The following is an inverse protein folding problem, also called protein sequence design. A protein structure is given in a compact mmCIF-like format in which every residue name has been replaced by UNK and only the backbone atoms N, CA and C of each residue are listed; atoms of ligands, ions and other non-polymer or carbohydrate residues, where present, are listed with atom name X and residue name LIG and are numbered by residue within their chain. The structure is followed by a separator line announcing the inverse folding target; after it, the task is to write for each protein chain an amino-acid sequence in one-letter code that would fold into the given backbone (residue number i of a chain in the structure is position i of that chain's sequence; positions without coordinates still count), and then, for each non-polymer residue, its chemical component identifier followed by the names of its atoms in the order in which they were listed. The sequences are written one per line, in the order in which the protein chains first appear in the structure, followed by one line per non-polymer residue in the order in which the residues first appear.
data_IF_287265347532
#
_entry.id   IF_287265347532
#
_cell.length_a   1.000
_cell.length_b   1.000
_cell.length_c   1.000
_cell.angle_alpha   90.00
_cell.angle_beta   90.00
_cell.angle_gamma   90.00
#
_symmetry.space_group_name_H-M   'P 1'
#
loop_
_entity.id
_entity.type
_entity.pdbx_description
1 polymer ?
#
# COMPACT_ATOMS: atom_id res chain seq x y z
N UNK A 1 14.98 21.36 7.68
CA UNK A 1 13.32 20.87 6.85
C UNK A 1 12.74 19.43 7.67
N UNK A 2 11.88 19.47 8.39
CA UNK A 2 11.21 18.96 8.87
C UNK A 2 10.36 17.51 7.68
N UNK A 3 9.94 16.25 8.06
CA UNK A 3 9.42 15.48 7.00
C UNK A 3 8.17 16.46 7.03
N UNK A 4 7.19 17.00 7.54
CA UNK A 4 6.15 17.74 7.49
C UNK A 4 6.47 19.01 6.38
N UNK A 5 7.63 19.77 6.80
CA UNK A 5 7.86 20.86 5.66
C UNK A 5 8.26 19.98 4.60
N UNK A 6 8.22 19.21 4.41
CA UNK A 6 9.38 18.33 2.62
C UNK A 6 7.70 17.71 1.88
N UNK A 7 6.72 17.59 3.26
CA UNK A 7 5.57 16.92 2.62
C UNK A 7 4.84 18.25 2.20
N UNK A 8 4.58 19.02 2.98
CA UNK A 8 3.86 20.31 2.44
C UNK A 8 4.22 20.82 0.98
N UNK A 9 5.68 20.99 0.72
CA UNK A 9 6.34 21.59 -0.15
C UNK A 9 6.18 20.95 -1.73
N UNK A 10 5.63 19.39 -0.96
CA UNK A 10 5.76 18.12 -2.63
C UNK A 10 4.08 18.12 -2.91
N UNK A 11 3.12 18.81 -2.01
CA UNK A 11 1.88 18.51 -1.74
C UNK A 11 1.35 19.93 -2.64
N UNK A 12 2.39 21.23 -2.87
CA UNK A 12 2.03 22.35 -3.67
C UNK A 12 2.64 21.90 -4.94
N UNK A 13 4.24 21.25 -5.11
CA UNK A 13 4.33 21.17 -6.08
C UNK A 13 3.58 20.11 -7.36
N UNK A 14 3.15 19.15 -6.34
CA UNK A 14 1.88 18.11 -7.22
C UNK A 14 1.08 19.20 -7.85
N UNK A 15 0.11 20.07 -6.80
CA UNK A 15 -1.16 20.86 -7.16
C UNK A 15 -0.52 21.68 -8.38
N UNK A 16 0.76 22.20 -7.85
CA UNK A 16 1.67 23.45 -9.06
C UNK A 16 1.28 22.70 -10.80
N UNK A 17 1.85 21.25 -10.67
CA UNK A 17 1.89 20.48 -11.88
C UNK A 17 0.63 20.25 -12.25
N UNK A 18 -0.60 19.67 -11.33
CA UNK A 18 -1.26 19.30 -11.90
C UNK A 18 -2.35 20.75 -12.56
N UNK A 19 -1.89 22.43 -12.24
CA UNK A 19 -2.66 23.18 -13.17
C UNK A 19 -1.95 23.28 -13.91
N UNK A 20 -0.72 23.18 -14.34
CA UNK A 20 0.28 23.23 -15.55
C UNK A 20 -0.34 22.22 -16.61
N UNK A 21 -0.57 21.04 -16.30
CA UNK A 21 -1.35 20.13 -17.10
C UNK A 21 -2.57 20.48 -17.24
N UNK A 22 -3.22 20.82 -16.60
CA UNK A 22 -4.75 21.65 -17.16
C UNK A 22 -4.96 22.91 -17.92
N UNK A 23 -4.08 23.46 -17.51
CA UNK A 23 -3.52 24.86 -18.61
C UNK A 23 -3.18 24.47 -19.73
N UNK A 24 -2.21 23.04 -20.35
CA UNK A 24 -1.78 22.92 -21.48
C UNK A 24 -3.05 21.74 -22.11
N UNK A 25 -3.86 21.15 -21.50
CA UNK A 25 -5.35 20.33 -21.37
C UNK A 25 -6.25 21.63 -22.06
N UNK A 26 -6.46 23.09 -21.42
CA UNK A 26 -7.07 24.04 -21.91
C UNK A 26 -6.74 24.90 -23.50
N UNK A 27 -5.13 24.83 -23.93
CA UNK A 27 -4.50 25.08 -24.63
C UNK A 27 -4.76 24.25 -25.76
N UNK A 28 -4.23 22.95 -25.99
CA UNK A 28 -5.10 21.72 -26.89
C UNK A 28 -6.56 21.71 -27.19
N UNK A 29 -7.53 21.56 -26.32
CA UNK A 29 -8.37 21.89 -26.37
C UNK A 29 -8.84 23.19 -27.22
N UNK A 30 -8.55 24.15 -26.86
CA UNK A 30 -9.02 25.25 -28.17
C UNK A 30 -8.32 25.08 -29.44
N UNK A 31 -6.90 25.48 -29.26
CA UNK A 31 -6.03 24.69 -30.81
C UNK A 31 -7.62 23.45 -31.55
N UNK A 32 -8.12 22.47 -31.23
CA UNK A 32 -8.58 21.90 -31.66
C UNK A 32 -10.24 22.04 -32.16
N UNK A 33 -10.60 23.25 -31.70
CA UNK A 33 -11.78 23.87 -31.55
C UNK A 33 -11.64 24.99 -33.05
N UNK A 34 -10.26 25.35 -33.48
CA UNK A 34 -9.89 26.29 -34.20
C UNK A 34 -9.27 26.31 -35.50
N UNK A 35 -9.02 24.80 -35.36
CA UNK A 35 -8.55 23.65 -36.36
C UNK A 35 -9.60 23.71 -37.59
N UNK A 36 -9.78 24.63 -38.24
CA UNK A 36 -10.33 24.01 -40.02
C UNK A 36 -9.69 23.21 -40.49
N UNK A 37 -10.18 21.76 -40.92
CA UNK A 37 -9.41 20.83 -42.09
C UNK A 37 -9.69 21.91 -43.67
N UNK A 38 -8.70 22.50 -44.16
CA UNK A 38 -8.30 22.77 -45.62
C UNK A 38 -7.60 24.63 -45.58
N UNK A 39 -7.28 24.87 -44.68
CA UNK A 39 -6.30 26.21 -44.35
C UNK A 39 -4.91 25.52 -44.45
N UNK A 40 -3.87 26.47 -44.75
CA UNK A 40 -2.63 26.50 -45.19
C UNK A 40 -1.24 26.06 -43.65
N UNK A 41 -2.42 26.59 -42.33
CA UNK A 41 -1.73 26.62 -41.37
C UNK A 41 -1.46 25.45 -40.77
N UNK A 42 -2.79 24.25 -41.22
CA UNK A 42 -2.89 22.93 -40.53
C UNK A 42 -1.54 22.40 -39.92
N UNK A 43 -0.46 22.23 -40.93
CA UNK A 43 0.46 21.59 -40.12
C UNK A 43 1.49 22.23 -39.03
N UNK A 44 0.88 23.52 -38.82
CA UNK A 44 1.66 24.20 -38.15
C UNK A 44 0.79 24.22 -36.76
N UNK A 45 -0.49 24.06 -37.00
CA UNK A 45 -1.35 23.63 -35.72
C UNK A 45 -1.08 22.35 -34.99
N UNK A 46 -0.92 21.25 -35.95
CA UNK A 46 -0.47 20.01 -35.38
C UNK A 46 0.54 20.21 -34.93
N UNK A 47 1.42 20.44 -35.62
CA UNK A 47 2.77 20.63 -34.54
C UNK A 47 3.02 21.08 -33.33
N UNK A 48 2.15 22.45 -33.18
CA UNK A 48 1.92 23.11 -31.99
C UNK A 48 1.14 22.35 -31.18
N UNK A 49 -0.09 21.51 -31.11
CA UNK A 49 -0.43 20.46 -30.14
C UNK A 49 0.22 19.47 -29.96
N UNK A 50 1.06 18.89 -30.84
CA UNK A 50 2.22 17.76 -30.30
C UNK A 50 2.96 18.07 -30.19
N UNK A 51 4.21 18.96 -29.52
CA UNK A 51 4.77 20.01 -28.78
C UNK A 51 3.73 20.42 -27.29
N UNK A 52 2.96 20.41 -27.24
CA UNK A 52 2.16 20.68 -26.18
C UNK A 52 1.90 19.66 -25.06
N UNK A 53 1.41 18.30 -26.24
CA UNK A 53 1.19 16.96 -25.83
C UNK A 53 2.46 16.51 -24.86
N UNK A 54 3.72 16.60 -25.79
CA UNK A 54 4.93 16.29 -25.20
C UNK A 54 5.38 16.74 -23.48
N UNK A 55 4.47 17.98 -23.88
CA UNK A 55 5.16 18.51 -22.60
C UNK A 55 4.19 18.59 -21.24
N UNK A 56 2.66 18.25 -22.01
CA UNK A 56 1.77 17.76 -21.22
C UNK A 56 2.21 16.43 -20.35
N UNK A 57 2.81 15.46 -21.26
CA UNK A 57 3.44 14.11 -21.26
C UNK A 57 4.22 13.92 -20.06
N UNK A 58 5.26 14.87 -19.94
CA UNK A 58 6.22 15.10 -19.33
C UNK A 58 6.15 16.03 -17.61
N UNK A 59 4.54 16.58 -17.43
CA UNK A 59 4.11 16.98 -16.42
C UNK A 59 3.21 15.74 -15.54
N UNK A 60 3.03 15.15 -16.27
CA UNK A 60 2.17 14.17 -15.74
C UNK A 60 3.17 12.46 -15.48
N UNK A 61 4.21 12.67 -16.11
CA UNK A 61 5.57 11.88 -15.57
C UNK A 61 6.15 12.54 -14.31
N UNK A 62 6.48 14.12 -14.47
CA UNK A 62 6.81 14.31 -12.77
C UNK A 62 6.14 14.29 -11.97
N UNK A 63 4.84 14.69 -12.56
CA UNK A 63 3.62 14.52 -10.91
C UNK A 63 3.47 12.85 -10.59
N UNK A 64 3.38 12.24 -11.53
CA UNK A 64 3.49 10.25 -10.54
C UNK A 64 5.03 10.59 -10.01
N UNK A 65 5.93 11.16 -10.17
CA UNK A 65 7.56 10.89 -9.27
C UNK A 65 7.00 12.00 -8.43
N UNK A 66 6.64 12.88 -7.98
CA UNK A 66 6.34 13.50 -6.95
C UNK A 66 5.28 12.90 -5.88
N UNK A 67 4.51 12.37 -6.63
CA UNK A 67 3.46 11.77 -5.86
C UNK A 67 3.55 10.60 -5.07
N UNK A 68 4.31 9.58 -5.71
CA UNK A 68 5.39 8.75 -4.85
C UNK A 68 6.17 9.29 -3.67
N UNK A 69 6.71 10.18 -4.24
CA UNK A 69 7.38 10.41 -2.77
C UNK A 69 6.56 11.46 -1.68
N UNK A 70 5.75 11.92 -2.09
CA UNK A 70 4.40 12.09 -1.00
C UNK A 70 3.82 10.94 0.05
N UNK A 71 3.63 9.75 -1.18
CA UNK A 71 3.19 7.94 -0.71
C UNK A 71 4.47 8.02 0.50
N UNK A 72 5.30 7.99 -0.10
CA UNK A 72 6.62 7.67 0.98
C UNK A 72 6.65 8.29 2.15
N UNK A 73 6.68 9.57 2.48
CA UNK A 73 6.79 10.69 2.83
C UNK A 73 5.98 10.40 4.13
N UNK A 74 4.86 10.25 3.80
CA UNK A 74 3.35 10.01 4.75
C UNK A 74 2.98 8.75 5.24
N UNK A 75 3.97 7.76 4.79
CA UNK A 75 4.03 5.93 5.61
C UNK A 75 4.74 6.60 6.56
N UNK A 76 6.17 7.33 6.06
CA UNK A 76 7.18 7.20 7.26
C UNK A 76 6.59 8.33 8.00
N UNK A 77 6.05 9.57 7.98
CA UNK A 77 5.44 10.36 9.18
C UNK A 77 4.34 8.93 9.65
N UNK A 78 3.60 8.38 9.54
CA UNK A 78 2.75 7.47 9.60
C UNK A 78 3.22 6.40 10.65
N UNK A 79 4.64 6.02 10.72
CA UNK A 79 5.23 4.67 11.04
C UNK A 79 5.91 5.82 12.48
N UNK A 80 6.77 6.66 12.17
CA UNK A 80 6.60 7.36 13.37
C UNK A 80 5.79 7.77 14.51
N UNK A 81 4.51 8.28 14.31
CA UNK A 81 3.45 8.56 14.76
C UNK A 81 2.96 7.32 15.66
N UNK A 82 2.91 6.30 14.61
CA UNK A 82 2.89 4.79 15.33
C UNK A 82 3.79 4.08 16.78
N UNK A 83 5.11 4.74 16.42
CA UNK A 83 6.22 4.23 17.43
C UNK A 83 6.32 4.70 18.48
N UNK A 84 5.79 6.29 18.28
CA UNK A 84 5.51 7.39 19.24
C UNK A 84 4.84 7.35 19.76
N UNK A 85 3.52 6.62 19.51
CA UNK A 85 2.23 6.08 20.24
C UNK A 85 2.77 4.73 21.47
N UNK A 86 3.35 4.04 20.41
CA UNK A 86 3.69 3.08 21.06
C UNK A 86 4.23 2.97 22.11
N UNK A 87 5.80 3.66 22.30
CA UNK A 87 6.57 4.15 23.34
C UNK A 87 5.57 4.89 24.42
N UNK A 88 4.81 5.82 23.88
CA UNK A 88 3.89 6.81 24.97
C UNK A 88 3.41 5.42 26.27
N UNK A 89 2.61 4.56 25.62
CA UNK A 89 1.60 3.49 26.02
C UNK A 89 2.93 2.23 27.04
N UNK A 90 4.03 2.27 26.51
CA UNK A 90 4.99 1.46 27.28
C UNK A 90 5.41 2.54 28.43
N UNK A 91 5.59 3.61 28.26
CA UNK A 91 6.15 4.35 29.39
C UNK A 91 5.30 4.87 30.05
N UNK A 92 4.10 4.97 29.65
CA UNK A 92 2.76 5.03 30.74
C UNK A 92 2.18 4.27 31.58
N UNK A 93 2.85 2.80 31.95
CA UNK A 93 2.83 1.41 32.39
C UNK A 93 3.99 1.58 33.33
N UNK A 94 3.57 2.28 35.02
CA UNK A 94 4.16 2.08 35.97
C UNK A 94 4.70 0.56 35.85
N UNK A 95 5.97 -0.05 35.79
CA UNK A 95 6.23 -1.17 36.21
C UNK A 95 5.82 -1.37 37.62
N UNK A 96 5.14 -2.23 37.96
CA UNK A 96 4.71 -2.66 39.15
C UNK A 96 5.99 -3.90 39.15
N UNK A 97 7.38 -3.44 39.47
CA UNK A 97 8.06 -4.45 40.84
C UNK A 97 7.25 -5.38 41.40
N UNK A 98 6.78 -5.95 41.53
CA UNK A 98 6.19 -6.65 42.70
C UNK A 98 4.91 -7.86 41.59
N UNK A 99 5.48 -9.29 41.79
CA UNK A 99 4.92 -10.40 41.56
C UNK A 99 4.94 -10.41 40.09
N UNK A 100 5.27 -11.64 39.53
CA UNK A 100 4.77 -12.93 39.29
C UNK A 100 5.03 -13.96 38.54
N UNK A 101 6.36 -14.61 39.39
CA UNK A 101 7.61 -15.46 38.97
C UNK A 101 7.28 -16.46 40.09
N UNK A 102 6.22 -16.79 40.62
CA UNK A 102 5.75 -17.87 41.99
C UNK A 102 5.03 -19.05 41.18
N UNK A 103 4.76 -18.75 40.19
CA UNK A 103 4.28 -20.14 39.77
C UNK A 103 5.05 -21.34 38.62
N UNK A 104 6.70 -20.91 38.89
CA UNK A 104 7.85 -21.53 38.42
C UNK A 104 8.32 -21.86 39.62
N UNK A 105 7.70 -22.89 40.44
CA UNK A 105 8.79 -23.65 41.27
C UNK A 105 7.63 -24.53 42.02
N UNK A 106 8.17 -25.99 40.85
CA UNK A 106 8.18 -27.19 41.08
C UNK A 106 8.63 -27.18 42.71
N UNK A 107 7.91 -27.44 43.97
CA UNK A 107 7.84 -27.50 45.55
C UNK A 107 8.39 -29.65 45.44
N UNK A 108 9.80 -29.40 44.86
CA UNK A 108 10.30 -30.56 45.67
C UNK A 108 11.00 -30.53 46.77
N UNK A 109 9.94 -31.19 47.97
CA UNK A 109 10.16 -31.84 48.76
C UNK A 109 8.80 -31.85 49.60
N UNK A 110 7.38 -33.09 49.58
CA UNK A 110 7.12 -33.92 50.03
C UNK A 110 6.71 -35.46 49.70
N UNK A 111 6.94 -36.29 50.56
CA UNK A 111 6.88 -37.55 50.23
C UNK A 111 5.49 -38.12 50.17
N UNK A 112 5.49 -39.49 49.35
CA UNK A 112 4.25 -39.82 48.92
C UNK A 112 3.02 -40.22 49.63
N UNK A 113 2.29 -39.93 48.40
CA UNK A 113 1.30 -40.73 48.34
C UNK A 113 0.49 -41.57 46.73
N UNK A 114 0.84 -42.66 46.98
CA UNK A 114 0.58 -43.48 46.03
C UNK A 114 -0.77 -43.62 45.81
N UNK A 115 -1.93 -43.05 44.33
CA UNK A 115 -2.52 -43.48 43.55
C UNK A 115 -2.26 -43.36 42.28
N UNK A 116 -1.98 -45.17 42.22
CA UNK A 116 -1.83 -44.95 40.44
C UNK A 116 -3.38 -44.98 39.92
N UNK A 117 -3.87 -44.22 39.30
CA UNK A 117 -4.96 -44.56 38.29
C UNK A 117 -4.59 -43.92 37.04
N UNK A 118 -3.66 -44.69 35.77
CA UNK A 118 -4.03 -44.54 34.65
C UNK A 118 -3.88 -43.64 33.37
N UNK A 119 -2.82 -43.90 33.00
CA UNK A 119 -2.21 -43.45 31.91
C UNK A 119 -2.67 -44.35 30.70
N UNK A 120 -3.74 -43.16 29.86
CA UNK A 120 -3.82 -43.52 28.62
C UNK A 120 -4.99 -42.40 27.84
N UNK A 121 -4.95 -41.25 27.35
CA UNK A 121 -5.58 -41.29 26.11
C UNK A 121 -5.09 -39.83 25.64
N UNK A 122 -3.60 -39.74 24.63
CA UNK A 122 -3.56 -39.75 22.80
C UNK A 122 -4.68 -38.04 22.95
N UNK A 123 -3.94 -37.38 22.54
CA UNK A 123 -4.31 -35.65 22.12
C UNK A 123 -4.75 -36.61 20.84
N UNK A 124 -6.19 -35.83 20.51
CA UNK A 124 -7.15 -35.64 19.39
C UNK A 124 -6.55 -34.62 18.61
N UNK A 125 -6.30 -34.78 17.54
CA UNK A 125 -5.86 -33.93 16.73
C UNK A 125 -6.78 -32.82 16.65
N UNK A 126 -7.28 -31.91 16.02
CA UNK A 126 -8.14 -31.46 15.73
C UNK A 126 -8.51 -31.56 14.27
N UNK A 127 -9.28 -31.95 13.21
CA UNK A 127 -9.61 -32.69 12.47
C UNK A 127 -10.17 -31.12 11.72
N UNK A 128 -10.49 -30.04 12.65
CA UNK A 128 -10.93 -28.82 12.09
C UNK A 128 -9.71 -27.95 10.67
N UNK A 129 -8.50 -28.20 11.19
CA UNK A 129 -7.58 -27.15 10.47
C UNK A 129 -7.33 -27.64 8.81
N UNK A 130 -7.24 -29.24 8.56
CA UNK A 130 -7.31 -29.96 7.14
C UNK A 130 -8.46 -29.34 6.16
N UNK A 131 -9.63 -29.25 6.92
CA UNK A 131 -11.05 -28.94 5.84
C UNK A 131 -9.99 -27.34 5.50
N UNK A 132 -9.95 -26.17 6.52
CA UNK A 132 -9.69 -24.96 5.98
C UNK A 132 -8.46 -24.59 4.82
N UNK A 133 -7.58 -25.68 5.29
CA UNK A 133 -6.34 -25.88 4.42
C UNK A 133 -6.97 -26.53 2.85
N UNK A 134 -7.91 -26.85 2.72
CA UNK A 134 -8.34 -27.49 1.37
C UNK A 134 -9.43 -26.48 0.81
N UNK A 135 -10.09 -26.00 1.38
CA UNK A 135 -10.48 -25.09 1.61
C UNK A 135 -10.41 -23.31 0.60
N UNK A 136 -8.99 -22.71 1.23
CA UNK A 136 -8.02 -22.35 0.35
C UNK A 136 -7.78 -22.58 -0.97
N UNK A 137 -7.14 -23.51 -1.09
CA UNK A 137 -6.64 -23.79 -2.19
C UNK A 137 -7.47 -24.24 -3.47
N UNK A 138 -8.83 -24.12 -2.88
CA UNK A 138 -10.20 -24.62 -4.11
C UNK A 138 -10.60 -23.72 -4.95
N UNK A 139 -10.33 -22.10 -4.66
CA UNK A 139 -10.59 -21.15 -5.62
C UNK A 139 -9.67 -20.17 -6.72
N UNK A 140 -8.61 -20.75 -6.41
CA UNK A 140 -7.34 -20.22 -7.64
C UNK A 140 -7.12 -21.41 -8.88
N UNK A 141 -7.87 -21.92 -9.02
CA UNK A 141 -8.17 -22.95 -10.19
C UNK A 141 -9.49 -22.43 -10.89
N UNK A 142 -9.35 -21.31 -11.97
CA UNK A 142 -9.74 -20.77 -13.18
C UNK A 142 -8.97 -20.77 -13.94
N UNK A 143 -8.34 -22.06 -14.82
CA UNK A 143 -7.76 -21.13 -16.21
C UNK A 143 -8.47 -21.16 -16.96
N UNK A 144 -7.43 -19.79 -17.80
CA UNK A 144 -8.24 -19.62 -19.34
C UNK A 144 -9.51 -18.52 -19.34
N UNK A 145 -8.75 -17.49 -19.46
CA UNK A 145 -9.43 -16.25 -20.10
C UNK A 145 -8.15 -15.71 -21.16
N UNK A 146 -8.04 -17.10 -22.05
CA UNK A 146 -7.01 -16.12 -23.19
C UNK A 146 -7.78 -15.37 -23.96
N UNK A 147 -7.51 -13.90 -24.82
CA UNK A 147 -8.32 -13.41 -25.83
C UNK A 147 -8.16 -14.27 -27.30
N UNK A 148 -8.58 -15.38 -27.15
CA UNK A 148 -8.73 -15.72 -28.88
C UNK A 148 -9.25 -14.93 -29.65
N UNK A 149 -7.64 -14.00 -30.17
CA UNK A 149 -7.83 -12.82 -31.01
C UNK A 149 -7.24 -13.24 -32.16
N UNK A 150 -6.27 -14.42 -32.15
CA UNK A 150 -5.28 -14.72 -33.48
C UNK A 150 -4.93 -16.32 -33.64
N UNK A 151 -6.01 -16.30 -34.77
CA UNK A 151 -5.47 -17.04 -36.18
C UNK A 151 -6.97 -17.54 -36.92
N UNK A 152 -6.07 -16.52 -38.25
CA UNK A 152 -6.58 -16.45 -39.64
C UNK A 152 -8.12 -16.60 -39.94
N UNK A 153 -7.72 -15.65 -40.69
CA UNK A 153 -8.22 -16.30 -42.56
C UNK A 153 -7.36 -14.92 -43.54
#
# INVERSE_FOLDING_TARGET
MTDEEELDLLQQEALSLGKRIGDLDHEIAREVRTFAPGFTDGEKTISRMQDRYEAKLKFVFDLGRVSVHIEDLENRIRQRDALERANALAEGRPVSQEDYLDWIRPSLDAPEREQAIEQESYHRPHEGEERMVQEMHREDLAPDDYPDGWRSR
#
